data_IF_216027503399
#
_entry.id   IF_216027503399
#
_cell.length_a   1.000
_cell.length_b   1.000
_cell.length_c   1.000
_cell.angle_alpha   90.00
_cell.angle_beta   90.00
_cell.angle_gamma   90.00
#
_symmetry.space_group_name_H-M   'P 1'
#
loop_
_entity.id
_entity.type
_entity.pdbx_description
1 polymer ?
#
# COMPACT_ATOMS: atom_id res chain seq x y z
N UNK A 1 23.15 -32.12 -11.79
CA UNK A 1 22.89 -30.65 -11.12
C UNK A 1 22.13 -29.71 -11.38
N UNK A 2 21.08 -29.67 -10.68
CA UNK A 2 19.23 -28.92 -10.24
C UNK A 2 19.15 -27.98 -11.36
N UNK A 3 18.22 -27.97 -12.22
CA UNK A 3 17.89 -27.08 -13.28
C UNK A 3 17.66 -25.84 -12.76
N UNK A 4 17.62 -24.70 -13.25
CA UNK A 4 17.10 -23.14 -12.99
C UNK A 4 15.76 -23.47 -12.82
N UNK A 5 15.50 -23.12 -11.43
CA UNK A 5 13.78 -23.28 -11.19
C UNK A 5 13.50 -21.66 -11.63
N UNK A 6 12.87 -21.55 -13.43
CA UNK A 6 12.09 -20.52 -13.80
C UNK A 6 10.90 -20.24 -12.50
N UNK A 7 10.55 -18.77 -12.37
CA UNK A 7 9.56 -17.92 -11.86
C UNK A 7 8.24 -18.84 -12.18
N UNK A 8 7.41 -19.73 -11.40
CA UNK A 8 6.17 -19.88 -12.11
C UNK A 8 5.26 -18.85 -12.40
N UNK A 9 4.29 -18.73 -13.81
CA UNK A 9 3.42 -18.16 -13.99
C UNK A 9 2.83 -17.30 -13.38
N UNK A 10 2.31 -17.43 -12.40
CA UNK A 10 1.51 -17.31 -11.40
C UNK A 10 2.38 -16.49 -10.39
N UNK A 11 3.52 -17.13 -9.99
CA UNK A 11 4.42 -15.61 -9.21
C UNK A 11 4.68 -14.69 -10.01
N UNK A 12 5.06 -14.93 -10.90
CA UNK A 12 5.44 -13.41 -12.15
C UNK A 12 3.58 -12.52 -12.16
N UNK A 13 2.99 -13.01 -12.01
CA UNK A 13 2.02 -12.61 -12.16
C UNK A 13 1.55 -11.52 -10.99
N UNK A 14 1.98 -12.44 -9.87
CA UNK A 14 1.78 -11.54 -8.45
C UNK A 14 2.33 -10.53 -8.26
N UNK A 15 3.34 -10.72 -8.82
CA UNK A 15 4.87 -9.74 -8.71
C UNK A 15 5.00 -8.49 -8.86
N UNK A 16 3.74 -8.94 -10.80
CA UNK A 16 3.87 -7.67 -11.33
C UNK A 16 2.87 -6.80 -11.14
N UNK A 17 1.59 -7.31 -10.53
CA UNK A 17 0.68 -6.48 -10.39
C UNK A 17 1.32 -5.72 -8.58
N UNK A 18 2.17 -6.21 -7.37
CA UNK A 18 2.53 -6.02 -6.24
C UNK A 18 3.74 -4.82 -7.06
N UNK A 19 4.27 -4.74 -7.94
CA UNK A 19 4.83 -3.87 -8.54
C UNK A 19 4.49 -2.67 -9.17
N UNK A 20 3.01 -2.78 -9.51
CA UNK A 20 2.33 -1.51 -10.15
C UNK A 20 1.80 -0.68 -8.94
N UNK A 21 1.21 -1.87 -7.83
CA UNK A 21 0.76 -1.20 -6.42
C UNK A 21 1.74 -0.11 -6.00
N UNK A 22 3.27 -1.04 -5.91
CA UNK A 22 4.02 0.01 -5.39
C UNK A 22 4.39 1.03 -5.91
N UNK A 23 4.26 1.34 -6.70
CA UNK A 23 4.45 2.83 -7.88
C UNK A 23 3.45 3.51 -7.78
N UNK A 24 1.61 3.31 -7.76
CA UNK A 24 0.84 3.77 -7.40
C UNK A 24 0.89 4.32 -5.87
N UNK A 25 1.25 3.86 -5.00
CA UNK A 25 1.36 3.82 -3.56
C UNK A 25 2.33 5.31 -3.32
N UNK A 26 3.77 4.81 -4.46
CA UNK A 26 4.85 6.24 -4.29
C UNK A 26 3.80 7.33 -5.03
N UNK A 27 3.29 7.48 -5.89
CA UNK A 27 2.63 8.69 -6.39
C UNK A 27 1.45 9.10 -5.53
N UNK A 28 0.76 8.42 -4.88
CA UNK A 28 -0.37 8.50 -3.59
C UNK A 28 0.52 8.98 -2.15
N UNK A 29 1.18 8.58 -2.29
CA UNK A 29 2.06 8.79 -0.79
C UNK A 29 3.04 10.39 -1.25
N UNK A 30 3.82 10.80 -2.19
CA UNK A 30 3.84 11.67 -2.43
C UNK A 30 3.36 13.07 -2.33
N UNK A 31 1.70 12.54 -3.22
CA UNK A 31 0.61 13.16 -3.66
C UNK A 31 0.20 13.99 -2.01
N UNK A 32 -0.10 12.98 -0.95
CA UNK A 32 -0.51 13.05 0.30
C UNK A 32 0.91 13.50 1.40
N UNK A 33 1.98 13.86 1.14
CA UNK A 33 2.57 14.72 1.68
C UNK A 33 2.64 16.05 1.45
N UNK A 34 2.28 16.31 -0.20
CA UNK A 34 2.42 17.58 -0.44
C UNK A 34 1.29 18.24 0.25
N UNK A 35 0.04 17.51 0.25
CA UNK A 35 -0.96 18.14 1.29
C UNK A 35 -1.17 18.21 2.68
N UNK A 36 -0.20 17.69 3.06
CA UNK A 36 0.20 17.22 5.01
C UNK A 36 1.51 18.72 4.97
N UNK A 37 2.29 19.57 4.06
CA UNK A 37 3.39 20.32 4.03
C UNK A 37 2.79 21.42 3.70
N UNK A 38 2.03 21.59 2.14
CA UNK A 38 1.51 22.60 2.05
C UNK A 38 0.05 23.11 2.03
N UNK A 39 -0.49 23.36 3.23
CA UNK A 39 -1.35 23.71 3.47
C UNK A 39 -2.65 24.46 2.79
N UNK A 40 -4.02 24.33 2.53
CA UNK A 40 -4.94 25.16 1.48
C UNK A 40 -5.03 26.44 2.28
N UNK A 41 -5.63 27.87 1.72
CA UNK A 41 -6.47 28.86 2.06
C UNK A 41 -5.23 30.03 2.32
N UNK A 42 -5.41 31.09 2.17
CA UNK A 42 -5.20 32.29 2.27
C UNK A 42 -5.53 32.68 4.22
N UNK A 43 -4.59 32.56 4.82
CA UNK A 43 -4.80 32.39 6.38
C UNK A 43 -4.23 34.04 6.68
N UNK A 44 -4.98 35.13 5.89
CA UNK A 44 -4.42 36.21 6.18
C UNK A 44 -3.12 36.70 5.98
N UNK A 45 -2.01 36.11 5.40
CA UNK A 45 -1.11 36.39 5.58
C UNK A 45 -0.07 35.78 6.19
N UNK A 46 -0.99 34.69 7.26
CA UNK A 46 -0.29 33.79 8.25
C UNK A 46 0.18 32.09 8.02
N UNK A 47 -0.66 31.78 6.62
CA UNK A 47 0.14 30.59 5.65
C UNK A 47 1.12 30.94 5.05
N UNK A 48 2.86 30.85 5.56
CA UNK A 48 3.37 31.20 4.75
C UNK A 48 3.96 29.74 3.57
N UNK A 49 3.04 29.15 3.16
CA UNK A 49 3.01 28.33 2.24
C UNK A 49 2.39 28.20 1.36
N UNK A 50 1.25 29.53 1.25
CA UNK A 50 -0.20 29.73 0.51
C UNK A 50 0.28 30.29 -0.82
N UNK A 51 0.20 29.06 -1.33
CA UNK A 51 0.25 28.88 -3.19
C UNK A 51 2.06 28.75 -3.66
N UNK A 52 2.68 28.18 -2.03
CA UNK A 52 3.91 27.41 -2.78
C UNK A 52 3.37 25.91 -3.86
N UNK A 53 4.69 26.21 -5.01
CA UNK A 53 4.43 24.86 -5.79
C UNK A 53 5.65 24.47 -5.63
N UNK A 54 5.49 23.07 -5.26
CA UNK A 54 6.45 21.66 -5.49
C UNK A 54 6.26 21.10 -6.72
N UNK A 55 7.03 20.90 -7.66
CA UNK A 55 7.29 20.62 -8.45
C UNK A 55 6.02 20.77 -9.64
N UNK A 56 4.82 20.56 -9.11
CA UNK A 56 3.24 20.97 -9.80
C UNK A 56 2.69 21.78 -8.94
N UNK A 57 1.40 22.75 -9.87
CA UNK A 57 0.66 23.11 -9.10
C UNK A 57 -0.17 22.39 -8.23
N UNK A 58 -1.08 23.15 -7.22
CA UNK A 58 -1.61 22.42 -6.53
C UNK A 58 -3.05 21.87 -6.87
N UNK A 59 -3.00 21.58 -7.93
CA UNK A 59 -4.74 21.20 -8.88
C UNK A 59 -3.79 19.92 -9.71
N UNK A 60 -2.89 20.08 -9.96
CA UNK A 60 -2.04 18.82 -10.48
C UNK A 60 -1.72 18.30 -9.17
N UNK A 61 -1.47 18.21 -8.17
CA UNK A 61 -1.23 17.29 -7.02
C UNK A 61 -2.30 16.91 -6.82
N UNK A 62 -3.45 17.24 -6.45
CA UNK A 62 -5.21 16.81 -6.37
C UNK A 62 -5.60 15.97 -7.56
N UNK A 63 -4.80 16.05 -8.74
CA UNK A 63 -5.42 15.14 -9.83
C UNK A 63 -4.59 13.80 -9.58
N UNK A 64 -3.01 13.91 -9.26
CA UNK A 64 -2.33 12.80 -9.60
C UNK A 64 -2.38 12.21 -7.89
N UNK A 65 -3.76 12.81 -6.98
CA UNK A 65 -3.94 11.96 -5.64
C UNK A 65 -5.00 11.20 -5.98
N UNK A 66 -6.28 11.66 -6.26
CA UNK A 66 -7.51 11.63 -6.76
C UNK A 66 -7.29 10.32 -7.21
N UNK A 67 -6.52 10.19 -9.05
CA UNK A 67 -6.56 9.12 -9.84
C UNK A 67 -5.74 8.06 -9.28
N UNK A 68 -4.76 8.34 -8.81
CA UNK A 68 -3.70 7.30 -7.97
C UNK A 68 -4.48 6.47 -7.09
N UNK A 69 -5.02 7.16 -6.32
CA UNK A 69 -5.47 6.38 -5.10
C UNK A 69 -7.32 5.79 -5.39
N UNK A 70 -7.61 6.26 -6.58
CA UNK A 70 -9.09 5.38 -7.03
C UNK A 70 -8.49 4.12 -7.93
N UNK A 71 -6.78 4.30 -8.56
CA UNK A 71 -6.33 3.21 -9.50
C UNK A 71 -6.48 2.12 -8.48
N UNK A 72 -5.29 2.28 -7.26
CA UNK A 72 -4.89 2.12 -6.10
C UNK A 72 -5.78 1.34 -5.39
N UNK A 73 -7.04 1.46 -5.31
CA UNK A 73 -7.86 1.14 -4.39
C UNK A 73 -8.49 0.05 -5.31
N UNK A 74 -9.19 0.82 -6.20
CA UNK A 74 -9.53 -0.82 -7.28
C UNK A 74 -8.25 -2.01 -7.41
N UNK A 75 -7.33 -1.94 -7.54
CA UNK A 75 -6.63 -3.06 -7.56
C UNK A 75 -6.49 -3.74 -6.12
N UNK A 76 -6.28 -3.11 -4.93
CA UNK A 76 -6.18 -3.42 -3.49
C UNK A 76 -7.57 -3.77 -3.29
N UNK A 77 -9.07 -3.64 -3.91
CA UNK A 77 -10.40 -3.95 -3.53
C UNK A 77 -10.44 -5.82 -4.11
N UNK A 78 -9.69 -5.76 -5.33
CA UNK A 78 -9.39 -7.15 -6.23
C UNK A 78 -8.66 -7.70 -5.29
N UNK A 79 -7.25 -7.27 -5.29
CA UNK A 79 -6.26 -8.32 -4.40
C UNK A 79 -7.16 -8.95 -2.91
N UNK A 80 -7.80 -8.04 -2.28
CA UNK A 80 -8.17 -8.65 -1.41
C UNK A 80 -9.31 -9.99 -1.91
N UNK A 81 -10.04 -9.69 -2.93
CA UNK A 81 -11.37 -10.40 -3.51
C UNK A 81 -10.27 -11.96 -4.00
N UNK A 82 -9.13 -11.77 -4.25
CA UNK A 82 -8.08 -12.69 -4.62
C UNK A 82 -7.89 -13.62 -3.45
N UNK A 83 -7.42 -13.21 -2.43
CA UNK A 83 -6.80 -13.72 -1.02
C UNK A 83 -7.79 -13.85 -0.51
N UNK A 84 -9.26 -14.04 -0.36
CA UNK A 84 -10.68 -14.05 0.31
C UNK A 84 -10.52 -15.56 0.86
N UNK A 85 -9.75 -16.57 0.30
CA UNK A 85 -9.73 -18.01 0.97
C UNK A 85 -8.82 -18.02 1.88
N UNK A 86 -7.62 -17.47 2.06
CA UNK A 86 -6.52 -17.59 2.70
C UNK A 86 -7.36 -16.83 3.49
N UNK A 87 -7.64 -15.33 3.87
CA UNK A 87 -8.32 -14.84 5.10
C UNK A 87 -9.34 -15.45 5.76
N UNK A 88 -10.23 -16.63 5.17
CA UNK A 88 -11.24 -17.52 5.80
C UNK A 88 -10.43 -18.77 6.84
N UNK A 89 -9.13 -18.83 6.20
CA UNK A 89 -8.29 -20.22 6.69
C UNK A 89 -7.28 -19.76 7.39
N UNK A 90 -7.04 -18.76 7.68
CA UNK A 90 -6.30 -17.65 8.81
C UNK A 90 -7.28 -17.05 9.63
N UNK A 91 -8.33 -16.90 9.44
CA UNK A 91 -9.78 -16.65 10.48
C UNK A 91 -10.12 -17.63 11.22
N UNK A 92 -10.65 -18.99 10.38
CA UNK A 92 -10.45 -19.86 11.03
C UNK A 92 -9.72 -20.89 12.05
N UNK A 93 -8.41 -20.74 11.40
CA UNK A 93 -7.42 -21.74 12.04
C UNK A 93 -7.16 -20.58 13.30
N UNK A 94 -7.35 -19.10 13.81
CA UNK A 94 -7.06 -18.63 15.14
C UNK A 94 -8.26 -18.98 15.69
N UNK A 95 -9.26 -18.96 15.67
CA UNK A 95 -10.42 -19.26 16.11
C UNK A 95 -10.42 -21.16 17.04
N UNK A 96 -9.81 -21.72 16.00
CA UNK A 96 -9.53 -23.07 16.75
C UNK A 96 -8.28 -23.32 17.60
N UNK A 97 -7.31 -22.49 17.29
CA UNK A 97 -5.94 -22.02 18.48
C UNK A 97 -6.70 -21.42 19.80
N UNK A 98 -7.25 -20.37 19.64
CA UNK A 98 -8.23 -20.10 20.58
C UNK A 98 -9.27 -20.60 21.50
N UNK A 99 -9.88 -21.70 20.78
CA UNK A 99 -11.04 -22.52 21.77
C UNK A 99 -9.74 -23.54 22.19
N UNK A 100 -8.87 -23.77 21.73
CA UNK A 100 -7.89 -25.39 22.16
C UNK A 100 -6.89 -24.65 22.78
N UNK A 101 -6.79 -23.33 23.32
CA UNK A 101 -5.69 -22.58 24.41
C UNK A 101 -4.20 -23.31 23.71
N UNK A 102 -3.96 -23.07 22.77
CA UNK A 102 -2.46 -23.65 22.02
C UNK A 102 -2.32 -21.98 21.90
N UNK A 103 -0.59 -21.81 22.28
CA UNK A 103 0.06 -21.00 22.30
C UNK A 103 0.82 -21.04 20.91
N UNK A 104 0.80 -19.85 20.42
CA UNK A 104 1.95 -19.21 19.05
C UNK A 104 2.98 -19.78 19.25
N UNK A 105 3.73 -20.47 18.64
CA UNK A 105 5.51 -20.60 18.57
C UNK A 105 5.93 -19.38 17.60
N UNK A 106 5.38 -19.03 17.00
CA UNK A 106 5.98 -18.17 15.83
C UNK A 106 5.03 -16.79 15.82
N UNK A 107 5.74 -16.13 16.90
CA UNK A 107 5.34 -14.04 16.78
C UNK A 107 5.61 -13.75 15.34
N UNK A 108 6.58 -13.77 14.71
CA UNK A 108 6.43 -13.23 12.85
C UNK A 108 4.76 -13.64 12.46
N UNK A 109 4.56 -14.77 12.77
CA UNK A 109 3.04 -14.75 11.92
C UNK A 109 2.21 -14.22 12.80
N UNK A 110 2.17 -13.91 13.65
CA UNK A 110 1.32 -13.21 14.66
C UNK A 110 1.04 -11.73 13.98
N UNK A 111 2.43 -11.21 14.27
CA UNK A 111 2.92 -9.70 13.75
C UNK A 111 2.27 -9.57 12.51
N UNK A 112 2.37 -10.33 11.47
CA UNK A 112 2.43 -10.40 10.09
C UNK A 112 0.56 -10.61 10.09
N UNK A 113 -0.18 -11.24 10.39
CA UNK A 113 -1.61 -11.47 10.77
C UNK A 113 -1.99 -9.78 11.30
N UNK A 114 -1.50 -9.46 12.41
CA UNK A 114 -2.26 -8.06 13.31
C UNK A 114 -1.81 -6.76 11.91
N UNK A 115 -0.75 -7.08 11.46
CA UNK A 115 -0.23 -6.00 10.37
C UNK A 115 -1.04 -5.73 9.55
N UNK A 116 -1.26 -6.95 8.74
CA UNK A 116 -2.13 -6.96 7.22
C UNK A 116 -3.75 -6.98 8.00
N UNK A 117 -4.06 -7.00 8.71
CA UNK A 117 -5.18 -6.59 9.26
C UNK A 117 -5.51 -5.39 9.73
N UNK A 118 -4.39 -4.52 10.56
CA UNK A 118 -4.63 -3.23 10.54
C UNK A 118 -4.45 -2.43 9.64
N UNK A 119 -3.73 -2.63 8.11
CA UNK A 119 -3.37 -2.04 7.24
C UNK A 119 -5.01 -2.13 6.40
N UNK A 120 -5.78 -3.62 6.16
CA UNK A 120 -6.77 -3.32 5.72
C UNK A 120 -8.51 -2.35 6.33
N UNK A 121 -8.31 -2.31 7.71
CA UNK A 121 -9.14 -1.36 8.30
C UNK A 121 -8.57 -0.16 7.76
N UNK A 122 -7.57 0.27 8.53
CA UNK A 122 -6.94 1.42 7.60
C UNK A 122 -7.35 1.63 6.60
N UNK A 123 -7.19 1.02 5.31
CA UNK A 123 -7.31 0.77 4.20
C UNK A 123 -8.91 1.71 3.96
N UNK A 124 -9.94 0.67 4.33
CA UNK A 124 -11.55 0.69 3.88
C UNK A 124 -11.45 1.94 4.46
N UNK A 125 -11.53 2.54 6.04
CA UNK A 125 -11.56 3.95 6.60
C UNK A 125 -10.98 4.96 5.99
N UNK A 126 -9.92 5.05 5.18
CA UNK A 126 -9.11 6.24 4.44
C UNK A 126 -10.29 6.46 3.05
N UNK A 127 -10.64 4.76 2.64
CA UNK A 127 -11.10 4.71 0.89
C UNK A 127 -12.35 5.18 0.78
N UNK A 128 -13.05 5.13 2.30
CA UNK A 128 -14.74 5.36 2.49
C UNK A 128 -14.70 7.35 3.09
N UNK A 129 -13.79 7.58 3.75
CA UNK A 129 -13.93 9.00 4.00
C UNK A 129 -12.89 9.81 2.75
N UNK A 130 -12.56 9.25 2.12
CA UNK A 130 -11.59 9.87 0.93
C UNK A 130 -13.10 10.01 -0.34
N UNK A 131 -13.98 8.79 -0.27
CA UNK A 131 -14.71 8.74 -0.91
C UNK A 131 -15.57 9.71 -0.61
N UNK A 132 -15.86 10.04 0.51
CA UNK A 132 -17.08 11.08 1.28
C UNK A 132 -16.37 13.08 0.89
N UNK A 133 -15.52 12.70 0.68
CA UNK A 133 -14.39 14.35 0.57
C UNK A 133 -14.06 14.51 -0.84
N UNK A 134 -14.22 13.35 -1.47
CA UNK A 134 -14.49 13.49 -3.56
C UNK A 134 -15.92 14.24 -3.53
N UNK A 135 -17.00 13.43 -2.51
CA UNK A 135 -18.04 13.75 -3.29
C UNK A 135 -18.99 15.33 -2.77
N UNK A 136 -18.02 15.48 -1.18
CA UNK A 136 -18.76 17.00 -0.64
C UNK A 136 -17.28 17.85 -1.11
N UNK A 137 -17.37 18.85 -1.80
CA UNK A 137 -16.89 19.76 -2.43
C UNK A 137 -15.85 20.44 -1.21
N UNK A 138 -14.68 20.88 -1.21
CA UNK A 138 -14.08 21.69 -0.63
C UNK A 138 -14.38 23.36 -0.47
N UNK A 139 -14.05 23.85 0.18
CA UNK A 139 -13.82 25.59 -0.21
C UNK A 139 -13.80 25.87 1.37
N UNK A 140 -13.49 27.36 1.38
CA UNK A 140 -13.93 28.50 2.44
C UNK A 140 -15.23 28.64 3.38
N UNK A 141 -14.55 27.81 4.53
CA UNK A 141 -16.36 27.29 5.54
C UNK A 141 -16.27 26.31 5.59
N UNK A 142 -16.49 25.36 4.44
CA UNK A 142 -16.95 24.55 4.37
C UNK A 142 -16.91 23.10 5.28
N UNK A 143 -15.69 23.49 6.67
CA UNK A 143 -15.08 22.69 7.69
C UNK A 143 -16.80 22.05 8.40
N UNK A 144 -17.58 22.69 8.58
CA UNK A 144 -18.95 22.50 9.39
C UNK A 144 -19.66 21.62 8.82
N UNK A 145 -19.90 21.61 7.23
CA UNK A 145 -20.87 21.01 6.43
C UNK A 145 -21.20 19.65 6.83
N UNK A 146 -21.90 19.36 7.05
CA UNK A 146 -22.35 17.91 7.79
C UNK A 146 -22.83 16.92 6.70
N UNK A 147 -22.82 15.45 7.06
CA UNK A 147 -22.36 13.99 6.28
C UNK A 147 -22.57 13.15 7.37
N UNK A 148 -23.55 12.53 7.00
CA UNK A 148 -23.89 11.54 8.18
C UNK A 148 -24.01 12.22 10.10
N UNK A 149 -24.31 13.43 9.78
CA UNK A 149 -24.56 14.08 11.14
C UNK A 149 -22.99 14.42 11.41
N UNK A 150 -21.57 13.92 11.33
CA UNK A 150 -20.28 13.93 11.21
C UNK A 150 -19.69 15.09 10.53
N UNK A 151 -18.78 16.12 10.51
CA UNK A 151 -18.33 17.11 9.96
C UNK A 151 -17.52 16.99 8.94
N UNK A 152 -17.60 17.55 8.02
CA UNK A 152 -16.10 17.63 6.68
C UNK A 152 -15.08 17.65 7.58
N UNK A 153 -14.89 18.46 7.83
CA UNK A 153 -13.53 18.76 8.99
C UNK A 153 -13.38 16.96 9.94
N UNK A 154 -13.92 16.40 10.16
CA UNK A 154 -14.01 15.25 11.36
C UNK A 154 -13.70 14.24 9.89
N UNK A 155 -14.54 14.64 8.91
CA UNK A 155 -13.87 13.00 7.27
C UNK A 155 -12.60 13.50 7.42
N UNK A 156 -12.25 14.21 7.08
CA UNK A 156 -10.69 14.63 6.58
C UNK A 156 -9.67 13.92 7.77
N UNK A 157 -10.23 14.56 9.06
CA UNK A 157 -9.20 13.86 9.76
C UNK A 157 -9.33 12.41 10.18
N UNK A 158 -10.40 11.74 10.04
CA UNK A 158 -10.37 10.21 9.58
C UNK A 158 -9.58 10.40 8.90
N UNK A 159 -9.73 10.45 7.37
CA UNK A 159 -8.86 10.53 6.22
C UNK A 159 -7.06 10.27 6.51
N UNK A 160 -7.12 11.22 7.07
CA UNK A 160 -5.79 11.59 7.50
C UNK A 160 -4.92 11.05 8.15
N UNK A 161 -5.61 10.60 9.29
CA UNK A 161 -5.01 9.87 10.74
C UNK A 161 -5.11 8.23 9.86
N UNK A 162 -6.44 7.86 9.05
CA UNK A 162 -5.93 6.87 8.79
C UNK A 162 -5.41 6.14 7.75
N UNK A 163 -4.93 7.28 6.81
CA UNK A 163 -3.91 7.16 5.79
C UNK A 163 -2.56 6.83 6.04
N UNK A 164 -2.08 7.91 7.15
CA UNK A 164 -1.05 7.80 8.15
C UNK A 164 -0.91 6.40 8.57
N UNK A 165 -2.03 6.12 9.84
CA UNK A 165 -1.76 4.63 9.85
C UNK A 165 -1.89 3.39 9.03
N UNK A 166 -2.27 3.51 8.00
CA UNK A 166 -2.18 2.66 6.37
C UNK A 166 -0.65 3.00 6.01
N UNK A 167 -0.24 3.70 6.18
CA UNK A 167 1.57 3.87 5.74
C UNK A 167 2.45 3.60 6.54
N UNK A 168 2.49 3.68 7.75
CA UNK A 168 3.30 3.00 8.53
C UNK A 168 3.17 1.06 8.59
N UNK A 169 1.59 0.92 8.58
CA UNK A 169 1.56 -0.58 8.27
C UNK A 169 2.31 -0.78 7.00
N UNK A 170 1.81 -0.15 5.88
CA UNK A 170 2.57 -0.93 4.94
C UNK A 170 4.00 -1.00 4.60
N UNK A 171 4.76 0.33 5.70
CA UNK A 171 6.25 0.26 5.46
C UNK A 171 6.68 -1.05 6.30
N UNK A 172 5.89 -1.60 7.49
CA UNK A 172 6.20 -2.71 8.37
C UNK A 172 5.89 -4.08 7.59
N UNK A 173 4.82 -4.15 6.83
CA UNK A 173 4.55 -4.75 5.66
C UNK A 173 5.54 -5.35 4.61
N UNK A 174 6.23 -3.88 4.00
CA UNK A 174 7.15 -4.17 3.85
C UNK A 174 8.97 -4.12 3.79
N UNK A 175 8.95 -3.98 5.12
CA UNK A 175 9.86 -4.95 5.83
C UNK A 175 10.17 -6.55 6.43
N UNK A 176 8.75 -6.70 6.98
CA UNK A 176 8.29 -8.09 7.05
C UNK A 176 8.60 -8.83 5.69
N UNK A 177 8.17 -8.73 4.60
CA UNK A 177 8.56 -8.95 3.19
C UNK A 177 9.61 -8.67 2.68
N UNK A 178 10.54 -8.34 3.13
CA UNK A 178 11.72 -7.73 2.15
C UNK A 178 12.64 -8.96 1.69
N UNK A 179 12.59 -10.06 2.49
CA UNK A 179 13.55 -11.05 2.40
C UNK A 179 12.79 -11.66 1.07
N UNK A 180 11.87 -11.95 0.90
CA UNK A 180 10.56 -12.11 -0.51
C UNK A 180 10.68 -11.58 -1.51
N UNK A 181 10.96 -10.20 -1.25
CA UNK A 181 11.18 -8.65 -2.56
C UNK A 181 12.36 -9.04 -3.22
N UNK A 182 13.72 -9.42 -2.38
CA UNK A 182 14.77 -9.34 -2.71
C UNK A 182 15.10 -10.98 -3.65
N UNK A 183 14.53 -11.59 -3.58
CA UNK A 183 14.48 -12.69 -3.74
C UNK A 183 14.05 -13.19 -5.08
N UNK A 184 12.87 -12.63 -5.08
CA UNK A 184 12.12 -12.81 -6.46
C UNK A 184 11.95 -11.58 -7.57
N UNK A 185 12.79 -10.63 -7.39
CA UNK A 185 13.30 -9.08 -8.11
C UNK A 185 14.54 -9.68 -8.91
N UNK A 186 15.34 -10.70 -7.87
CA UNK A 186 16.91 -10.91 -8.29
C UNK A 186 15.97 -12.08 -9.41
N UNK A 187 15.47 -13.46 -9.31
CA UNK A 187 15.05 -14.29 -10.36
C UNK A 187 14.40 -13.30 -11.58
N UNK A 188 13.30 -12.29 -11.35
CA UNK A 188 12.86 -11.54 -12.34
C UNK A 188 13.88 -10.74 -13.17
N UNK A 189 14.84 -10.20 -12.84
CA UNK A 189 15.86 -9.56 -13.59
C UNK A 189 16.98 -9.56 -13.60
N UNK A 190 17.76 -11.00 -12.92
CA UNK A 190 18.73 -11.67 -12.91
C UNK A 190 19.03 -12.51 -14.47
N UNK A 191 19.93 -12.02 -14.90
CA UNK A 191 20.78 -12.49 -16.37
C UNK A 191 20.31 -14.10 -16.06
N UNK A 192 20.02 -14.60 -17.57
CA UNK A 192 20.14 -16.19 -17.13
C UNK A 192 21.79 -16.00 -17.76
N UNK A 193 21.99 -17.10 -16.76
CA UNK A 193 23.67 -17.49 -16.76
C UNK A 193 23.46 -18.11 -18.13
N UNK A 194 24.30 -17.26 -18.98
CA UNK A 194 24.38 -18.07 -20.57
C UNK A 194 25.23 -19.49 -20.71
N UNK A 195 24.63 -20.64 -21.39
CA UNK A 195 25.09 -22.18 -21.41
C UNK A 195 26.57 -21.99 -21.88
N UNK A 196 26.82 -21.39 -22.50
CA UNK A 196 28.32 -20.67 -22.44
C UNK A 196 29.21 -20.25 -21.40
N UNK A 197 28.55 -19.57 -20.27
CA UNK A 197 29.20 -19.30 -19.25
C UNK A 197 29.30 -21.16 -18.48
N UNK A 198 28.41 -22.01 -18.20
CA UNK A 198 28.61 -23.55 -18.04
C UNK A 198 29.48 -24.47 -18.63
N UNK A 199 29.14 -24.00 -19.74
CA UNK A 199 30.47 -24.75 -20.67
C UNK A 199 32.36 -24.34 -20.06
N UNK A 200 32.48 -23.10 -20.56
CA UNK A 200 33.50 -22.35 -19.80
C UNK A 200 33.98 -22.89 -18.54
N UNK A 201 32.80 -22.66 -17.57
CA UNK A 201 32.92 -23.58 -16.17
C UNK A 201 33.45 -25.05 -15.98
N UNK A 202 32.87 -26.18 -16.52
CA UNK A 202 33.25 -27.45 -17.02
C UNK A 202 34.54 -27.90 -17.66
N UNK A 203 34.68 -27.16 -18.63
CA UNK A 203 36.09 -26.94 -19.52
C UNK A 203 37.53 -26.87 -18.22
N UNK A 204 37.36 -26.16 -16.98
CA UNK A 204 38.28 -25.80 -16.28
C UNK A 204 37.91 -26.50 -15.02
N UNK A 205 37.49 -27.49 -14.89
CA UNK A 205 37.60 -28.41 -14.14
C UNK A 205 38.04 -30.22 -14.35
N UNK A 206 38.57 -29.94 -15.78
CA UNK A 206 38.88 -31.40 -16.37
C UNK A 206 40.54 -30.93 -16.82
#
# INVERSE_FOLDING_TARGET
MNTKTSLSKNTRKRYVINFVMFFLLLAVTASSLYFLYVPAGYQGGRNPRYNMQIIFDRDTWGEIHTWTSFILSGILLVHIIFHWSWVKNVFWKYIQIWKKNVHFKNNLALINIIDDGLIAVFFLACLVSGIILFVVPGGPGTAYALIFNISRGTWKDVHVWTGIGMLVGVIVHLVIHWGWVKKVSGKMFGKPQSLATLEKGMKSIL
#
